data_IF_254047320174
#
_entry.id   IF_254047320174
#
_cell.length_a   1.000
_cell.length_b   1.000
_cell.length_c   1.000
_cell.angle_alpha   90.00
_cell.angle_beta   90.00
_cell.angle_gamma   90.00
#
_symmetry.space_group_name_H-M   'P 1'
#
loop_
_entity.id
_entity.type
_entity.pdbx_description
1 polymer ?
#
# COMPACT_ATOMS: atom_id res chain seq x y z
N UNK A 1 -18.10 4.31 -18.10
CA UNK A 1 -17.11 3.76 -16.73
C UNK A 1 -16.32 2.83 -17.31
N UNK A 2 -16.87 1.60 -17.62
CA UNK A 2 -15.90 0.15 -18.51
C UNK A 2 -14.67 1.18 -19.61
N UNK A 3 -15.48 1.80 -20.01
CA UNK A 3 -14.17 2.86 -20.85
C UNK A 3 -12.67 3.30 -20.35
N UNK A 4 -13.29 4.20 -19.33
CA UNK A 4 -12.25 4.64 -18.22
C UNK A 4 -11.41 3.89 -17.42
N UNK A 5 -12.29 2.45 -17.01
CA UNK A 5 -10.83 1.25 -16.67
C UNK A 5 -10.32 0.57 -17.73
N UNK A 6 -11.09 0.79 -19.01
CA UNK A 6 -10.21 0.54 -19.79
C UNK A 6 -9.07 1.19 -20.68
N UNK A 7 -9.39 2.04 -20.02
CA UNK A 7 -8.50 3.15 -20.64
C UNK A 7 -7.23 3.12 -19.58
N UNK A 8 -7.83 3.44 -18.12
CA UNK A 8 -6.86 3.25 -17.43
C UNK A 8 -5.69 2.12 -17.35
N UNK A 9 -6.76 1.04 -17.49
CA UNK A 9 -5.94 -0.91 -18.00
C UNK A 9 -4.49 -0.76 -19.03
N UNK A 10 -5.21 0.03 -19.81
CA UNK A 10 -4.44 0.17 -21.26
C UNK A 10 -3.68 0.64 -21.44
N UNK A 11 -3.47 2.29 -20.14
CA UNK A 11 -2.33 2.93 -19.97
C UNK A 11 -1.72 2.95 -18.79
N UNK A 12 -1.93 2.11 -18.09
CA UNK A 12 -1.32 1.42 -16.81
C UNK A 12 -0.39 -0.06 -18.26
N UNK A 13 -1.00 -0.37 -19.00
CA UNK A 13 -0.42 -1.71 -20.08
C UNK A 13 0.74 -1.01 -20.87
N UNK A 14 0.47 -0.02 -21.42
CA UNK A 14 1.33 1.01 -22.15
C UNK A 14 2.63 1.44 -21.23
N UNK A 15 2.73 1.70 -20.00
CA UNK A 15 3.27 2.12 -18.89
C UNK A 15 4.36 0.95 -18.47
N UNK A 16 3.45 0.11 -18.57
CA UNK A 16 3.76 -1.75 -17.91
C UNK A 16 5.45 -2.20 -19.25
N UNK A 17 5.53 -1.24 -20.17
CA UNK A 17 6.13 -2.23 -21.41
C UNK A 17 7.70 -2.26 -20.36
N UNK A 18 8.22 -2.80 -19.73
CA UNK A 18 9.46 -2.99 -18.83
C UNK A 18 8.72 -4.57 -18.08
N UNK A 19 8.97 -5.57 -17.90
CA UNK A 19 9.12 -6.60 -17.16
C UNK A 19 9.00 -6.47 -15.62
N UNK A 20 9.67 -5.43 -15.67
CA UNK A 20 9.90 -5.15 -14.01
C UNK A 20 8.85 -4.05 -13.50
N UNK A 21 8.42 -3.33 -14.21
CA UNK A 21 7.21 -2.43 -13.34
C UNK A 21 6.54 -3.68 -13.19
N UNK A 22 6.01 -4.78 -13.99
CA UNK A 22 5.03 -4.86 -14.10
C UNK A 22 5.05 -5.97 -13.05
N UNK A 23 5.97 -6.52 -12.89
CA UNK A 23 6.41 -7.86 -11.44
C UNK A 23 6.41 -6.98 -10.02
N UNK A 24 6.40 -5.29 -10.29
CA UNK A 24 6.29 -4.12 -8.76
C UNK A 24 4.98 -3.85 -8.85
N UNK A 25 4.72 -3.69 -9.42
CA UNK A 25 2.90 -3.39 -9.62
C UNK A 25 2.25 -4.32 -9.24
N UNK A 26 2.37 -5.44 -9.39
CA UNK A 26 1.97 -7.13 -8.92
C UNK A 26 1.97 -7.36 -7.74
N UNK A 27 3.37 -7.32 -7.20
CA UNK A 27 3.74 -7.36 -6.00
C UNK A 27 2.96 -6.23 -4.69
N UNK A 28 3.14 -4.89 -5.76
CA UNK A 28 2.97 -4.00 -4.63
C UNK A 28 0.79 -4.42 -4.43
N UNK A 29 0.28 -4.80 -5.37
CA UNK A 29 -0.92 -5.00 -5.23
C UNK A 29 -1.31 -6.18 -4.54
N UNK A 30 -0.60 -7.76 -4.82
CA UNK A 30 -0.42 -8.44 -4.08
C UNK A 30 -0.03 -8.37 -2.31
N UNK A 31 0.64 -7.59 -2.02
CA UNK A 31 1.16 -6.64 -0.92
C UNK A 31 -0.35 -5.88 0.10
N UNK A 32 -1.24 -4.98 -0.85
CA UNK A 32 -2.38 -4.22 -0.40
C UNK A 32 -3.68 -5.45 -0.23
N UNK A 33 -3.67 -6.63 -1.12
CA UNK A 33 -4.47 -7.87 -0.18
C UNK A 33 -3.94 -8.64 0.59
N UNK A 34 -2.84 -9.13 1.10
CA UNK A 34 -2.11 -9.78 2.53
C UNK A 34 -2.31 -9.01 3.21
N UNK A 35 -2.15 -7.62 3.42
CA UNK A 35 -2.74 -6.56 4.57
C UNK A 35 -4.01 -6.74 4.72
N UNK A 36 -4.98 -6.36 3.28
CA UNK A 36 -6.38 -6.40 4.22
C UNK A 36 -6.89 -7.52 4.53
N UNK A 37 -6.13 -8.65 4.29
CA UNK A 37 -7.25 -10.07 4.41
C UNK A 37 -7.34 -10.20 6.02
N UNK A 38 -6.29 -9.66 7.16
CA UNK A 38 -6.77 -10.14 8.16
C UNK A 38 -7.72 -9.14 8.88
N UNK A 39 -7.95 -8.08 8.32
CA UNK A 39 -9.11 -6.73 8.57
C UNK A 39 -10.39 -7.46 8.05
N UNK A 40 -10.41 -7.99 6.60
CA UNK A 40 -11.55 -8.24 6.48
C UNK A 40 -11.87 -9.83 6.66
N UNK A 41 -10.87 -10.45 7.11
CA UNK A 41 -12.08 -11.94 7.81
C UNK A 41 -12.06 -11.59 9.43
N UNK A 42 -11.44 -10.35 10.19
CA UNK A 42 -11.48 -10.09 11.49
C UNK A 42 -12.99 -9.53 11.24
N UNK A 43 -13.74 -8.30 10.19
CA UNK A 43 -14.69 -7.88 9.96
C UNK A 43 -15.93 -8.77 9.39
N UNK A 44 -15.55 -10.67 8.86
CA UNK A 44 -16.45 -10.99 8.51
C UNK A 44 -16.97 -11.59 9.79
N UNK A 45 -16.02 -11.84 11.03
CA UNK A 45 -15.84 -12.66 12.09
C UNK A 45 -16.67 -11.99 12.53
N UNK A 46 -16.64 -10.65 13.26
CA UNK A 46 -17.00 -9.49 14.16
C UNK A 46 -18.89 -9.43 13.50
N UNK A 47 -19.38 -9.44 12.35
CA UNK A 47 -20.41 -9.25 11.58
C UNK A 47 -20.88 -10.40 12.13
N UNK A 48 -20.61 -11.86 12.37
CA UNK A 48 -21.40 -12.67 11.94
C UNK A 48 -21.47 -12.71 13.98
N UNK A 49 -20.63 -12.67 14.33
CA UNK A 49 -20.94 -12.43 16.23
C UNK A 49 -22.03 -11.48 16.58
N UNK A 50 -22.00 -10.46 16.03
CA UNK A 50 -22.49 -9.23 16.64
C UNK A 50 -24.17 -9.52 15.84
N UNK A 51 -24.02 -9.75 15.00
CA UNK A 51 -25.19 -9.91 14.10
C UNK A 51 -25.42 -8.81 13.78
N UNK A 52 -24.39 -7.69 13.53
CA UNK A 52 -24.71 -6.27 12.85
C UNK A 52 -23.76 -6.00 11.65
N UNK A 53 -24.06 -5.91 10.45
CA UNK A 53 -23.75 -5.83 9.52
C UNK A 53 -22.49 -4.49 8.76
N UNK A 54 -23.55 -3.25 9.76
CA UNK A 54 -22.54 -1.98 9.67
C UNK A 54 -21.67 -1.37 10.25
N UNK A 55 -21.01 -2.69 11.15
CA UNK A 55 -19.86 -2.58 11.34
C UNK A 55 -18.45 -3.37 10.49
N UNK A 56 -18.95 -4.04 9.48
CA UNK A 56 -17.94 -3.91 8.12
C UNK A 56 -17.31 -2.68 7.62
N UNK A 57 -18.44 -1.81 7.56
CA UNK A 57 -17.86 -0.42 7.21
C UNK A 57 -16.86 0.31 8.06
N UNK A 58 -16.95 -0.13 9.43
CA UNK A 58 -15.78 0.64 9.84
C UNK A 58 -14.61 -0.28 10.50
N UNK A 59 -14.66 -1.55 10.47
CA UNK A 59 -13.63 -2.61 11.22
C UNK A 59 -12.97 -3.32 9.87
N UNK A 60 -13.42 -2.66 8.42
CA UNK A 60 -12.46 -3.60 7.46
C UNK A 60 -11.47 -2.60 6.52
N UNK A 61 -10.32 -2.79 5.90
CA UNK A 61 -9.37 -1.96 5.69
C UNK A 61 -9.69 -1.09 5.03
N UNK A 62 -11.12 -0.51 5.14
CA UNK A 62 -11.83 0.63 3.75
C UNK A 62 -12.21 0.53 2.35
N UNK A 63 -11.38 -0.68 2.10
CA UNK A 63 -11.79 -1.27 0.51
C UNK A 63 -13.08 -1.88 0.35
N UNK A 64 -14.07 -1.49 1.61
CA UNK A 64 -15.73 -2.23 1.45
C UNK A 64 -15.98 -1.75 1.18
N UNK A 65 -17.68 -1.48 1.32
CA UNK A 65 -18.69 -0.17 1.16
C UNK A 65 -18.65 0.71 1.29
N UNK A 66 -18.50 2.04 0.68
CA UNK A 66 -18.62 2.95 0.95
C UNK A 66 -16.94 4.04 1.13
N UNK A 67 -16.89 5.11 2.09
CA UNK A 67 -15.30 5.55 1.51
C UNK A 67 -14.67 5.10 2.95
N UNK A 68 -13.38 4.75 2.40
CA UNK A 68 -12.22 4.04 2.98
C UNK A 68 -11.77 4.56 3.97
N UNK A 69 -11.91 6.18 3.92
CA UNK A 69 -11.43 6.95 5.29
C UNK A 69 -12.20 7.10 6.42
N UNK A 70 -13.52 6.02 6.64
CA UNK A 70 -13.88 6.31 7.72
C UNK A 70 -13.83 4.16 7.89
N UNK A 71 -13.25 3.72 7.84
CA UNK A 71 -12.55 2.72 8.38
C UNK A 71 -11.71 3.05 9.61
N UNK A 72 -11.76 2.48 11.13
CA UNK A 72 -11.07 2.63 12.27
C UNK A 72 -9.70 2.60 12.19
N UNK A 73 -9.02 1.51 11.10
CA UNK A 73 -7.80 1.48 10.72
C UNK A 73 -7.22 2.51 9.98
N UNK A 74 -7.78 2.75 9.17
CA UNK A 74 -7.09 3.85 8.76
C UNK A 74 -7.34 4.99 8.86
N UNK A 75 -8.43 5.78 10.26
CA UNK A 75 -8.34 6.92 10.82
C UNK A 75 -7.34 6.62 12.00
N UNK A 76 -6.79 5.87 12.79
CA UNK A 76 -6.09 5.35 13.37
C UNK A 76 -4.64 5.58 12.64
N UNK A 77 -4.26 4.82 11.39
CA UNK A 77 -3.44 4.95 10.80
C UNK A 77 -2.90 6.56 10.34
N UNK A 78 -4.18 7.28 10.07
CA UNK A 78 -4.02 8.48 9.36
C UNK A 78 -3.22 9.71 11.12
N UNK A 79 -4.02 9.48 11.74
CA UNK A 79 -3.04 9.83 13.47
C UNK A 79 -1.92 9.72 13.75
N UNK A 80 -1.74 8.60 13.48
CA UNK A 80 -0.27 8.43 13.98
C UNK A 80 0.53 8.96 12.91
N UNK A 81 0.07 8.47 11.38
CA UNK A 81 0.96 9.92 10.40
C UNK A 81 1.06 10.93 10.37
N UNK A 82 -0.73 11.83 10.73
CA UNK A 82 -0.28 12.97 10.41
C UNK A 82 -1.49 14.14 11.09
N UNK A 83 -1.62 13.06 12.56
CA UNK A 83 -2.05 13.78 13.90
C UNK A 83 -3.46 13.33 14.03
N UNK A 84 -4.10 13.91 14.99
CA UNK A 84 -5.69 13.94 15.52
C UNK A 84 -6.65 14.78 14.01
N UNK A 85 -6.08 16.27 13.93
CA UNK A 85 -6.78 17.04 13.44
C UNK A 85 -6.78 16.28 12.16
N UNK A 86 -6.00 15.81 11.17
CA UNK A 86 -6.43 15.43 9.78
C UNK A 86 -7.05 13.94 9.90
N UNK A 87 -7.20 13.16 11.00
CA UNK A 87 -7.95 12.29 10.65
C UNK A 87 -9.19 12.35 11.17
N UNK A 88 -9.35 13.19 12.30
CA UNK A 88 -10.72 13.46 12.37
C UNK A 88 -11.80 14.08 11.10
N UNK A 89 -10.57 14.70 10.67
CA UNK A 89 -11.26 15.87 9.37
C UNK A 89 -11.65 14.63 7.78
N UNK A 90 -10.58 13.93 7.92
CA UNK A 90 -10.55 12.98 6.93
C UNK A 90 -11.85 12.07 6.90
N UNK A 91 -12.64 11.71 8.39
CA UNK A 91 -13.17 10.47 9.13
C UNK A 91 -14.73 11.85 8.91
N UNK A 92 -14.33 12.59 9.75
CA UNK A 92 -15.90 13.09 9.05
C UNK A 92 -15.96 13.54 7.93
N UNK A 93 -15.43 14.42 6.81
CA UNK A 93 -15.40 14.46 5.63
C UNK A 93 -15.96 13.12 4.84
N UNK A 94 -15.26 12.06 5.25
CA UNK A 94 -15.73 10.41 4.65
C UNK A 94 -17.22 10.40 5.33
N UNK A 95 -17.76 10.57 6.30
CA UNK A 95 -19.61 9.95 6.88
C UNK A 95 -20.13 11.36 6.31
N UNK A 96 -19.43 12.40 5.95
CA UNK A 96 -20.62 13.78 5.45
C UNK A 96 -20.59 12.81 3.74
N UNK A 97 -19.37 12.98 3.55
CA UNK A 97 -19.80 12.35 1.59
C UNK A 97 -20.27 11.30 1.52
N UNK A 98 -20.63 10.30 2.18
CA UNK A 98 -21.29 8.90 2.26
C UNK A 98 -23.00 9.58 2.62
N UNK A 99 -22.92 10.09 3.23
CA UNK A 99 -24.60 11.29 3.68
C UNK A 99 -25.01 11.51 2.64
N UNK A 100 -23.88 12.56 1.37
CA UNK A 100 -24.48 13.03 0.69
C UNK A 100 -25.12 11.92 -0.85
N UNK A 101 -23.89 11.21 -0.59
CA UNK A 101 -24.09 10.45 -1.61
C UNK A 101 -25.45 9.76 -1.73
N UNK A 102 -25.53 9.06 -0.51
CA UNK A 102 -26.37 7.81 -0.27
C UNK A 102 -28.03 9.28 -0.16
N UNK A 103 -28.01 10.04 0.15
CA UNK A 103 -29.37 10.90 0.05
C UNK A 103 -29.39 11.25 -1.99
N UNK A 104 -28.10 11.65 -2.58
CA UNK A 104 -28.40 11.89 -3.93
C UNK A 104 -28.60 10.24 -4.88
N UNK A 105 -28.54 9.49 -4.31
CA UNK A 105 -29.19 8.32 -4.72
C UNK A 105 -30.01 7.70 -4.80
N UNK A 106 -31.08 8.37 -4.09
CA UNK A 106 -32.58 7.87 -3.46
C UNK A 106 -32.81 6.47 -3.22
N UNK A 107 -31.64 5.73 -2.75
CA UNK A 107 -31.82 4.10 -2.19
C UNK A 107 -32.12 4.35 -1.20
N UNK A 108 -33.46 4.33 -0.51
CA UNK A 108 -33.57 3.52 0.88
C UNK A 108 -32.67 2.91 1.45
N UNK A 109 -31.54 3.00 2.17
CA UNK A 109 -30.53 2.68 2.52
C UNK A 109 -30.07 1.28 2.75
N UNK A 110 -31.18 0.25 2.37
CA UNK A 110 -30.92 -1.13 3.10
C UNK A 110 -30.92 -2.04 1.74
N UNK A 111 -29.90 -2.50 1.48
CA UNK A 111 -29.66 -3.47 0.05
C UNK A 111 -30.07 -4.71 1.09
N UNK A 112 -31.15 -5.66 1.08
CA UNK A 112 -31.23 -6.70 1.64
C UNK A 112 -29.73 -7.66 1.56
N UNK A 113 -29.26 -7.82 2.35
CA UNK A 113 -27.64 -8.02 2.56
C UNK A 113 -27.37 -9.36 2.50
N UNK A 114 -26.44 -9.95 1.26
CA UNK A 114 -25.86 -11.71 1.26
C UNK A 114 -25.15 -11.40 2.36
N UNK A 115 -24.75 -12.78 3.17
CA UNK A 115 -23.77 -12.46 3.82
C UNK A 115 -22.44 -12.46 3.04
N UNK A 116 -22.15 -11.73 3.84
CA UNK A 116 -20.54 -11.17 3.01
C UNK A 116 -19.47 -12.11 3.34
N UNK A 117 -18.82 -12.31 2.22
CA UNK A 117 -17.74 -13.77 2.23
C UNK A 117 -16.42 -13.31 1.69
N UNK A 118 -15.47 -13.78 2.57
CA UNK A 118 -14.43 -13.07 2.39
C UNK A 118 -13.47 -12.97 1.03
N UNK A 119 -14.42 -14.20 -0.28
CA UNK A 119 -13.73 -13.87 -1.65
C UNK A 119 -14.13 -12.38 -2.14
N UNK A 120 -15.79 -12.53 -2.06
CA UNK A 120 -16.19 -11.42 -2.09
C UNK A 120 -15.68 -10.14 -1.73
N UNK A 121 -15.08 -10.11 -0.31
CA UNK A 121 -14.19 -9.03 -0.14
C UNK A 121 -13.25 -8.29 -0.59
N UNK A 122 -12.41 -9.85 -1.15
CA UNK A 122 -10.96 -9.42 -1.82
C UNK A 122 -11.49 -9.12 -3.29
N UNK A 123 -12.65 -9.79 -3.95
CA UNK A 123 -12.83 -9.72 -5.56
C UNK A 123 -13.03 -8.28 -5.41
N UNK A 124 -13.81 -7.76 -4.32
CA UNK A 124 -14.18 -6.09 -4.37
C UNK A 124 -12.65 -5.05 -4.21
N UNK A 125 -12.18 -5.59 -3.22
CA UNK A 125 -10.26 -4.97 -3.43
C UNK A 125 -9.82 -5.41 -4.32
N UNK A 126 -9.70 -6.04 -5.29
CA UNK A 126 -8.89 -6.49 -6.21
C UNK A 126 -8.62 -4.95 -7.35
N UNK A 127 -9.52 -4.08 -7.87
CA UNK A 127 -9.64 -3.34 -8.38
C UNK A 127 -8.64 -2.36 -7.95
N UNK A 128 -8.89 -1.87 -6.93
CA UNK A 128 -7.95 -0.54 -6.31
C UNK A 128 -6.77 -0.71 -5.73
N UNK A 129 -6.21 -2.44 -5.45
CA UNK A 129 -5.41 -2.86 -5.43
C UNK A 129 -4.32 -2.62 -6.60
N UNK A 130 -5.18 -3.10 -7.23
CA UNK A 130 -4.56 -3.14 -9.01
C UNK A 130 -3.75 -1.87 -9.51
N UNK A 131 -4.94 -1.05 -9.25
CA UNK A 131 -4.73 0.71 -9.55
C UNK A 131 -3.61 1.35 -8.97
N UNK A 132 -3.29 0.77 -7.58
CA UNK A 132 -2.92 1.75 -6.51
C UNK A 132 -1.21 0.93 -6.23
N UNK A 133 -0.87 0.07 -7.10
CA UNK A 133 0.31 -0.48 -7.41
C UNK A 133 0.62 0.02 -8.87
N UNK A 134 -0.22 0.16 -9.96
CA UNK A 134 0.20 1.04 -11.16
C UNK A 134 0.35 2.34 -10.49
N UNK A 135 -0.64 2.79 -9.52
CA UNK A 135 -0.27 4.38 -9.50
C UNK A 135 1.04 4.79 -8.76
N UNK A 136 1.36 3.84 -8.00
CA UNK A 136 3.00 3.46 -7.44
C UNK A 136 4.11 3.50 -8.15
N UNK A 137 3.84 2.58 -9.32
CA UNK A 137 4.83 2.93 -10.19
C UNK A 137 5.00 4.06 -11.23
N UNK A 138 3.43 4.58 -11.85
CA UNK A 138 3.97 6.33 -12.24
C UNK A 138 4.57 7.05 -10.89
N UNK A 139 4.36 6.95 -10.16
CA UNK A 139 4.32 8.10 -9.54
C UNK A 139 5.95 8.44 -9.19
N UNK A 140 6.47 7.04 -9.30
CA UNK A 140 7.92 7.40 -9.52
C UNK A 140 8.32 8.10 -10.48
N UNK A 141 7.73 7.60 -11.66
CA UNK A 141 8.03 8.61 -13.54
C UNK A 141 8.47 10.05 -13.14
N UNK A 142 7.47 10.56 -11.87
CA UNK A 142 6.98 11.58 -11.67
C UNK A 142 8.08 12.65 -10.94
N UNK A 143 8.73 13.87 -11.35
CA UNK A 143 9.56 14.69 -10.73
C UNK A 143 8.15 15.94 -10.56
N UNK A 144 8.57 15.76 -9.00
CA UNK A 144 7.09 16.74 -8.74
C UNK A 144 7.63 18.41 -8.75
N UNK A 145 9.06 18.58 -8.44
CA UNK A 145 9.41 19.85 -8.38
C UNK A 145 9.74 20.32 -10.21
N UNK A 146 9.62 19.55 -11.04
CA UNK A 146 8.68 20.26 -12.04
C UNK A 146 7.74 20.60 -12.01
N UNK A 147 6.31 20.53 -11.58
CA UNK A 147 5.57 20.93 -11.85
C UNK A 147 5.04 22.58 -10.98
N UNK A 148 4.30 23.11 -11.43
CA UNK A 148 3.51 24.24 -10.83
C UNK A 148 2.64 23.74 -9.62
N UNK A 149 2.79 25.01 -8.42
CA UNK A 149 1.46 24.47 -7.16
C UNK A 149 0.65 23.29 -7.77
N UNK A 150 -0.31 24.50 -8.78
CA UNK A 150 -1.53 23.85 -9.29
C UNK A 150 -1.57 22.32 -10.16
N UNK A 151 -0.60 21.82 -10.70
CA UNK A 151 -0.66 20.82 -11.50
C UNK A 151 -0.18 19.67 -9.86
N UNK A 152 0.90 19.85 -9.07
CA UNK A 152 0.94 19.28 -8.28
C UNK A 152 -0.51 18.67 -7.03
N UNK A 153 -1.19 19.90 -6.86
CA UNK A 153 -2.58 19.83 -6.05
C UNK A 153 -3.19 18.66 -6.79
N UNK A 154 -3.93 19.44 -8.65
CA UNK A 154 -4.80 18.72 -9.60
C UNK A 154 -4.28 16.85 -9.62
N UNK A 155 -2.52 16.48 -9.52
CA UNK A 155 -1.90 15.34 -9.65
C UNK A 155 -2.21 14.56 -8.54
N UNK A 156 -2.35 15.34 -7.60
CA UNK A 156 -2.66 14.63 -6.01
C UNK A 156 -3.99 14.39 -5.77
N UNK A 157 -5.21 15.16 -6.24
CA UNK A 157 -6.49 14.95 -5.97
C UNK A 157 -6.69 14.10 -7.56
N UNK A 158 -6.57 14.19 -8.69
CA UNK A 158 -6.70 12.95 -9.35
C UNK A 158 -6.38 11.54 -9.05
N UNK A 159 -4.68 11.59 -8.58
CA UNK A 159 -4.25 10.18 -8.07
C UNK A 159 -5.25 9.80 -6.68
N UNK A 160 -5.68 10.62 -6.09
CA UNK A 160 -6.33 10.21 -5.00
C UNK A 160 -7.87 9.77 -4.94
N UNK A 161 -8.38 10.35 -6.40
CA UNK A 161 -9.81 9.59 -7.06
C UNK A 161 -9.39 8.53 -7.87
N UNK A 162 -8.42 8.35 -8.49
CA UNK A 162 -8.35 7.17 -8.89
C UNK A 162 -8.07 5.80 -8.48
N UNK A 163 -6.81 6.08 -7.58
CA UNK A 163 -5.57 5.02 -7.20
C UNK A 163 -6.95 4.68 -5.60
N UNK A 164 -7.79 5.85 -5.36
CA UNK A 164 -8.62 5.36 -3.97
C UNK A 164 -8.16 4.22 -3.02
N UNK A 165 -7.15 3.97 -2.87
CA UNK A 165 -6.99 2.56 -1.98
C UNK A 165 -7.34 2.19 -1.04
N UNK A 166 -7.16 0.80 -0.56
CA UNK A 166 -7.55 0.92 1.26
C UNK A 166 -7.24 2.02 2.10
N UNK A 167 -8.02 2.77 3.06
CA UNK A 167 -7.93 3.68 3.59
C UNK A 167 -6.74 4.10 4.34
N UNK A 168 -6.01 3.14 4.70
CA UNK A 168 -4.78 2.81 5.27
C UNK A 168 -3.58 2.75 3.89
N UNK A 169 -3.82 2.38 2.91
CA UNK A 169 -2.90 2.81 1.31
C UNK A 169 -3.10 3.95 1.30
N UNK A 170 -3.92 4.76 1.37
CA UNK A 170 -4.54 6.32 1.33
C UNK A 170 -3.50 6.88 2.14
N UNK A 171 -3.20 6.27 3.33
CA UNK A 171 -2.61 7.64 4.61
C UNK A 171 -1.04 7.20 4.11
N UNK A 172 -0.60 6.06 3.82
CA UNK A 172 0.83 5.48 3.29
C UNK A 172 1.87 6.24 1.98
N UNK A 173 0.40 5.88 1.09
CA UNK A 173 0.61 7.45 0.09
C UNK A 173 0.96 8.72 0.24
N UNK A 174 0.08 9.18 0.78
CA UNK A 174 0.24 10.49 1.36
C UNK A 174 1.30 10.78 2.26
N UNK A 175 1.86 9.41 2.81
CA UNK A 175 2.88 9.84 4.35
C UNK A 175 4.44 10.03 3.55
N UNK A 176 4.31 9.00 2.12
CA UNK A 176 5.87 8.99 1.36
C UNK A 176 5.60 10.58 0.53
N UNK A 177 4.55 11.05 -0.34
CA UNK A 177 4.21 12.01 -0.76
C UNK A 177 4.51 13.76 -0.29
N UNK A 178 3.94 13.42 1.12
CA UNK A 178 4.16 14.70 2.24
C UNK A 178 5.44 15.26 2.28
N UNK A 179 7.01 14.21 2.10
CA UNK A 179 7.73 14.79 2.01
C UNK A 179 8.86 15.43 0.40
N UNK A 180 8.01 14.84 -0.20
CA UNK A 180 8.43 15.33 -1.59
C UNK A 180 7.30 16.15 -2.20
N UNK A 181 6.14 16.03 -2.06
CA UNK A 181 5.18 17.23 -2.95
C UNK A 181 4.39 17.13 -1.40
N UNK A 182 4.00 18.50 -0.95
CA UNK A 182 3.42 18.08 0.45
C UNK A 182 1.70 18.91 -0.23
N UNK A 183 1.87 19.90 -1.08
CA UNK A 183 0.34 20.11 -1.54
C UNK A 183 0.36 18.83 -2.76
N UNK A 184 0.85 17.80 -3.40
CA UNK A 184 0.37 16.63 -3.78
C UNK A 184 -0.76 15.53 -3.07
N UNK A 185 0.31 15.57 -1.10
CA UNK A 185 0.32 14.50 -0.50
C UNK A 185 -1.14 14.87 0.27
N UNK A 186 -1.62 16.48 0.37
CA UNK A 186 -2.44 16.86 0.50
C UNK A 186 -3.56 16.91 0.31
N UNK A 187 -3.72 17.37 -1.23
CA UNK A 187 -4.64 17.26 -2.22
C UNK A 187 -4.96 15.74 -2.24
N UNK A 188 -4.26 14.82 -2.56
CA UNK A 188 -4.13 13.32 -2.40
C UNK A 188 -5.50 12.85 -1.29
N UNK A 189 -4.91 13.24 -0.03
CA UNK A 189 -5.72 13.34 1.07
C UNK A 189 -7.40 13.66 1.13
N UNK A 190 -7.25 14.92 0.43
CA UNK A 190 -8.17 15.68 0.55
C UNK A 190 -9.57 14.63 0.19
N UNK A 191 -8.94 13.72 -1.01
CA UNK A 191 -9.93 13.40 -1.83
C UNK A 191 -9.59 11.23 -1.53
N UNK A 192 -8.68 11.03 -1.38
CA UNK A 192 -8.66 9.73 -1.14
C UNK A 192 -9.03 8.78 -0.24
N UNK A 193 -10.30 8.01 -0.34
CA UNK A 193 -10.91 7.26 0.29
C UNK A 193 -12.18 8.12 0.96
N UNK A 194 -12.34 9.45 0.77
CA UNK A 194 -13.70 10.25 0.91
C UNK A 194 -15.08 10.21 -0.18
N UNK A 195 -14.28 10.04 -1.73
CA UNK A 195 -14.90 10.10 -2.50
C UNK A 195 -14.64 8.43 -3.17
N UNK A 196 -15.79 7.70 -2.85
CA UNK A 196 -15.95 6.39 -3.29
C UNK A 196 -16.92 6.32 -4.71
N UNK A 197 -15.78 6.05 -5.63
CA UNK A 197 -16.48 5.90 -7.54
C UNK A 197 -16.88 4.80 -7.34
N UNK A 198 -16.89 3.44 -6.60
CA UNK A 198 -17.33 2.54 -6.62
C UNK A 198 -18.80 2.88 -6.04
N UNK A 199 -19.16 4.03 -5.23
CA UNK A 199 -20.63 3.98 -4.66
C UNK A 199 -20.94 4.85 -6.00
N UNK A 200 -20.95 5.40 -6.92
CA UNK A 200 -21.31 5.74 -8.51
C UNK A 200 -21.31 4.82 -9.07
N UNK A 201 -20.81 3.47 -9.16
CA UNK A 201 -20.82 2.23 -9.83
C UNK A 201 -21.75 1.81 -9.62
N UNK A 202 -23.55 1.97 -10.06
CA UNK A 202 -24.30 1.06 -9.20
C UNK A 202 -24.46 0.00 -9.86
N UNK A 203 -23.30 -0.60 -10.45
CA UNK A 203 -23.57 -2.02 -10.78
C UNK A 203 -23.66 -3.45 -9.98
N UNK A 204 -24.88 -4.13 -9.91
CA UNK A 204 -25.33 -5.03 -9.44
C UNK A 204 -24.15 -6.04 -9.13
N UNK A 205 -23.32 -6.45 -7.91
CA UNK A 205 -22.61 -7.52 -7.76
C UNK A 205 -22.63 -8.24 -7.68
N UNK A 206 -23.62 -8.99 -8.28
CA UNK A 206 -23.44 -11.01 -7.96
C UNK A 206 -21.73 -10.87 -7.50
N UNK A 207 -21.79 -10.70 -6.25
CA UNK A 207 -20.58 -11.53 -5.56
C UNK A 207 -20.40 -12.71 -6.24
N UNK A 208 -19.15 -13.49 -6.33
CA UNK A 208 -18.13 -14.65 -7.45
C UNK A 208 -18.82 -15.54 -6.36
N UNK A 209 -19.60 -15.36 -4.70
CA UNK A 209 -19.80 -16.46 -3.58
C UNK A 209 -18.59 -17.38 -3.56
N UNK A 210 -19.10 -18.94 -2.91
CA UNK A 210 -18.34 -20.01 -2.29
C UNK A 210 -16.95 -20.28 -3.71
N UNK A 211 -15.76 -20.72 -3.65
CA UNK A 211 -15.21 -21.40 -4.10
C UNK A 211 -14.27 -21.97 -3.12
N UNK A 212 -14.41 -23.35 -3.25
CA UNK A 212 -13.19 -24.04 -2.53
C UNK A 212 -11.53 -24.14 -2.96
N UNK A 213 -11.66 -24.22 -4.07
CA UNK A 213 -10.49 -23.79 -4.51
C UNK A 213 -9.52 -22.64 -4.17
N UNK A 214 -10.32 -21.36 -4.48
CA UNK A 214 -9.89 -20.21 -4.23
C UNK A 214 -9.79 -19.53 -2.56
N UNK A 215 -10.63 -20.50 -1.98
CA UNK A 215 -10.08 -20.65 -0.09
C UNK A 215 -8.70 -21.45 -0.52
N UNK A 216 -8.52 -22.69 -1.11
CA UNK A 216 -7.75 -23.22 -0.67
C UNK A 216 -5.75 -22.60 -1.02
N UNK A 217 -6.28 -21.79 -2.47
CA UNK A 217 -5.39 -20.90 -3.00
C UNK A 217 -5.21 -19.57 -1.80
N UNK A 218 -5.92 -19.01 -1.59
CA UNK A 218 -5.97 -18.01 -0.33
C UNK A 218 -5.30 -18.70 0.79
N UNK A 219 -5.56 -20.07 1.31
CA UNK A 219 -5.07 -20.69 2.36
C UNK A 219 -3.12 -20.67 2.47
N UNK A 220 -2.93 -21.19 0.71
CA UNK A 220 -1.78 -21.61 0.34
C UNK A 220 -1.09 -20.12 0.54
N UNK A 221 -1.19 -19.31 0.16
CA UNK A 221 -0.94 -17.77 -0.26
C UNK A 221 -0.34 -16.99 1.06
N UNK A 222 -1.49 -17.09 1.75
CA UNK A 222 -1.00 -16.61 2.91
C UNK A 222 -0.42 -17.69 4.16
N UNK A 223 -0.53 -18.57 4.12
CA UNK A 223 0.22 -19.50 4.37
C UNK A 223 2.28 -19.49 4.17
N UNK A 224 2.08 -19.31 2.90
CA UNK A 224 3.99 -19.16 2.62
C UNK A 224 4.11 -18.03 2.96
N UNK A 225 3.51 -16.77 2.61
CA UNK A 225 3.60 -14.94 3.17
C UNK A 225 3.85 -15.34 5.02
N UNK A 226 3.34 -16.04 5.62
CA UNK A 226 3.15 -15.78 7.07
C UNK A 226 4.67 -16.53 7.25
N UNK A 227 4.39 -18.10 7.27
CA UNK A 227 6.13 -18.85 7.02
C UNK A 227 7.46 -18.15 6.57
N UNK A 228 7.05 -17.18 5.81
CA UNK A 228 8.89 -16.49 5.57
C UNK A 228 8.76 -15.00 6.24
N UNK A 229 7.93 -15.03 7.16
CA UNK A 229 7.86 -14.16 7.65
C UNK A 229 7.43 -12.20 7.47
N UNK A 230 6.82 -12.75 5.93
CA UNK A 230 6.36 -11.27 5.59
C UNK A 230 7.33 -11.56 4.00
N UNK A 231 8.03 -12.45 3.74
CA UNK A 231 8.35 -11.78 2.32
C UNK A 231 8.61 -10.92 1.54
N UNK A 232 9.10 -9.84 2.15
CA UNK A 232 8.95 -8.43 1.66
C UNK A 232 7.65 -7.83 0.47
N UNK A 233 6.06 -8.72 0.82
CA UNK A 233 5.25 -8.36 0.57
C UNK A 233 4.07 -7.71 1.90
N UNK A 234 4.49 -7.50 3.24
CA UNK A 234 3.97 -7.02 4.23
C UNK A 234 5.03 -6.78 5.12
N UNK A 235 4.49 -6.10 6.32
CA UNK A 235 5.06 -6.18 7.93
C UNK A 235 4.92 -7.11 8.64
N UNK A 236 6.67 -7.92 8.76
CA UNK A 236 6.67 -9.38 9.63
C UNK A 236 5.75 -8.88 10.58
N UNK A 237 5.17 -8.28 11.19
CA UNK A 237 4.72 -8.09 12.51
C UNK A 237 3.13 -8.78 11.92
N UNK A 238 2.37 -8.33 10.97
CA UNK A 238 1.26 -8.42 10.20
C UNK A 238 1.19 -10.00 9.70
N UNK A 239 2.72 -10.50 9.31
CA UNK A 239 2.52 -11.89 9.07
C UNK A 239 1.86 -12.51 10.17
N UNK A 240 2.21 -12.53 11.30
CA UNK A 240 1.72 -12.92 12.68
C UNK A 240 0.46 -13.18 12.80
N UNK A 241 -0.33 -12.23 11.98
CA UNK A 241 -2.00 -12.58 11.61
C UNK A 241 -2.26 -12.95 10.43
N UNK A 242 -1.35 -13.10 9.61
CA UNK A 242 -1.64 -14.11 8.42
C UNK A 242 -1.89 -15.50 8.58
N UNK A 243 -0.64 -16.06 9.65
CA UNK A 243 -0.81 -17.32 10.12
C UNK A 243 -2.51 -18.16 10.50
N UNK A 244 -3.40 -17.23 11.36
CA UNK A 244 -4.80 -17.42 11.58
C UNK A 244 -5.22 -17.59 10.39
N UNK A 245 -4.89 -16.27 9.77
CA UNK A 245 -6.44 -16.37 8.42
C UNK A 245 -6.07 -17.28 7.09
N UNK A 246 -4.93 -18.01 7.33
CA UNK A 246 -4.58 -18.94 6.42
C UNK A 246 -4.89 -20.64 6.74
N UNK A 247 -5.00 -20.65 8.15
CA UNK A 247 -6.59 -21.59 8.63
C UNK A 247 -7.79 -21.55 8.78
N UNK A 248 -7.96 -20.12 8.80
CA UNK A 248 -9.51 -20.12 8.25
C UNK A 248 -10.08 -19.99 6.66
N UNK A 249 -8.69 -19.87 6.27
CA UNK A 249 -9.33 -20.35 4.60
C UNK A 249 -9.09 -21.81 4.17
N UNK A 250 -8.37 -22.04 5.01
CA UNK A 250 -8.00 -24.31 4.77
C UNK A 250 -9.28 -24.59 5.52
N UNK A 251 -9.97 -23.66 6.90
CA UNK A 251 -11.86 -24.43 7.23
C UNK A 251 -12.35 -24.22 5.84
N UNK A 252 -12.60 -22.86 5.35
CA UNK A 252 -13.38 -22.41 4.84
C UNK A 252 -13.18 -23.53 2.89
N UNK A 253 -11.95 -24.13 2.98
CA UNK A 253 -11.79 -24.38 1.72
C UNK A 253 -12.77 -26.00 1.86
N UNK A 254 -12.82 -26.38 3.07
CA UNK A 254 -12.94 -27.95 3.16
C UNK A 254 -14.42 -27.70 3.67
N UNK A 255 -15.08 -26.66 3.58
CA UNK A 255 -16.37 -26.82 4.79
C UNK A 255 -17.53 -26.15 3.16
N UNK A 256 -16.75 -26.03 1.99
CA UNK A 256 -17.34 -25.41 1.19
C UNK A 256 -16.96 -26.01 -0.16
N UNK A 257 -16.33 -27.49 0.11
CA UNK A 257 -15.37 -27.78 -1.05
C UNK A 257 -16.48 -28.19 -2.36
N UNK A 258 -18.00 -28.13 -2.06
CA UNK A 258 -18.87 -28.68 -3.41
C UNK A 258 -19.18 -27.16 -4.36
N UNK A 259 -18.41 -26.39 -3.91
CA UNK A 259 -19.17 -24.74 -4.25
C UNK A 259 -17.91 -24.51 -5.29
N UNK A 260 -17.80 -24.22 -6.24
CA UNK A 260 -17.57 -23.41 -7.75
C UNK A 260 -17.73 -22.45 -7.75
N UNK A 261 -16.97 -21.26 -7.75
CA UNK A 261 -17.30 -19.94 -8.46
C UNK A 261 -15.67 -19.20 -9.05
N UNK A 262 -15.48 -19.84 -10.42
CA UNK A 262 -14.18 -19.50 -11.26
C UNK A 262 -13.91 -18.05 -10.30
N UNK A 263 -15.09 -16.76 -11.11
CA UNK A 263 -14.64 -15.50 -10.33
C UNK A 263 -14.15 -14.91 -9.65
N UNK A 264 -14.27 -16.14 -8.19
CA UNK A 264 -13.41 -16.03 -6.98
C UNK A 264 -12.28 -15.80 -6.97
N UNK A 265 -11.66 -16.76 -7.54
CA UNK A 265 -10.12 -17.10 -7.90
C UNK A 265 -9.27 -15.90 -8.02
N UNK A 266 -9.89 -15.24 -8.70
CA UNK A 266 -8.96 -13.92 -8.93
C UNK A 266 -8.10 -13.31 -8.44
N UNK A 267 -8.34 -12.78 -7.33
CA UNK A 267 -7.84 -12.19 -6.25
C UNK A 267 -6.79 -13.30 -5.43
N UNK A 268 -7.42 -14.40 -4.93
CA UNK A 268 -6.20 -15.45 -4.81
C UNK A 268 -4.98 -16.03 -5.39
N UNK A 269 -5.52 -16.27 -6.54
CA UNK A 269 -4.12 -16.19 -7.51
C UNK A 269 -3.51 -15.37 -7.40
N UNK A 270 -3.51 -14.01 -8.04
CA UNK A 270 -3.01 -12.44 -7.17
C UNK A 270 -1.73 -12.93 -6.54
N UNK A 271 -2.54 -13.04 -5.51
CA UNK A 271 -2.05 -13.45 -4.08
C UNK A 271 -0.84 -14.60 -3.89
N UNK A 272 -1.29 -15.54 -4.33
CA UNK A 272 -0.22 -16.84 -4.53
C UNK A 272 0.83 -16.63 -5.56
N UNK A 273 0.58 -15.94 -6.60
CA UNK A 273 1.61 -15.50 -8.15
C UNK A 273 2.88 -14.69 -7.20
N UNK A 274 1.89 -13.22 -6.25
CA UNK A 274 2.72 -12.83 -5.00
C UNK A 274 3.81 -13.21 -4.47
N UNK A 275 3.11 -14.21 -3.73
CA UNK A 275 3.90 -15.59 -2.61
C UNK A 275 4.81 -15.87 -3.22
N UNK A 276 4.76 -16.36 -4.03
CA UNK A 276 5.76 -17.75 -5.18
C UNK A 276 6.35 -17.08 -6.20
N UNK A 277 7.06 -15.81 -6.96
CA UNK A 277 7.41 -14.93 -7.34
C UNK A 277 8.13 -14.34 -6.58
N UNK A 278 7.85 -13.67 -5.27
CA UNK A 278 8.25 -12.66 -4.54
C UNK A 278 8.48 -11.45 -5.06
N UNK A 279 9.29 -10.33 -4.84
CA UNK A 279 8.57 -9.09 -4.50
C UNK A 279 10.57 -8.57 -4.99
N UNK A 280 10.77 -8.07 -6.70
CA UNK A 280 12.35 -7.52 -6.61
C UNK A 280 12.48 -6.24 -6.21
N UNK A 281 13.59 -6.30 -5.04
CA UNK A 281 13.57 -5.07 -4.04
C UNK A 281 13.58 -3.67 -4.78
N UNK A 282 13.13 -2.56 -4.13
CA UNK A 282 12.43 -1.56 -4.66
C UNK A 282 14.01 -0.66 -4.88
N UNK A 283 14.31 0.18 -6.00
CA UNK A 283 15.62 0.22 -6.60
C UNK A 283 15.58 1.97 -6.43
N UNK A 284 16.19 2.50 -6.01
CA UNK A 284 16.40 4.00 -5.72
C UNK A 284 17.21 4.48 -6.25
N UNK A 285 17.37 5.37 -6.94
CA UNK A 285 18.08 6.31 -7.77
C UNK A 285 18.12 7.86 -7.25
N UNK A 286 17.50 8.48 -6.52
CA UNK A 286 18.24 9.78 -6.07
C UNK A 286 19.16 9.53 -4.95
N UNK A 287 19.90 10.51 -4.82
CA UNK A 287 21.14 10.64 -3.76
C UNK A 287 20.73 11.81 -2.85
N UNK A 288 19.81 11.94 -2.52
CA UNK A 288 19.42 13.32 -1.24
C UNK A 288 19.27 12.03 -0.15
N UNK A 289 19.67 13.29 0.95
CA UNK A 289 18.94 12.48 2.61
C UNK A 289 17.31 12.60 2.63
N UNK A 290 17.07 11.42 2.71
CA UNK A 290 15.42 11.30 3.22
C UNK A 290 15.43 10.99 4.72
N UNK A 291 16.13 10.68 5.52
CA UNK A 291 15.76 10.22 7.33
C UNK A 291 15.48 11.85 7.66
N UNK A 292 14.31 11.76 8.13
CA UNK A 292 13.29 12.72 8.70
C UNK A 292 14.02 12.67 10.39
N UNK A 293 13.94 13.35 11.01
CA UNK A 293 15.01 13.27 12.54
C UNK A 293 16.11 13.55 12.58
N UNK A 294 17.11 13.49 11.67
CA UNK A 294 18.46 14.16 12.23
C UNK A 294 19.06 15.15 12.57
N UNK A 295 19.86 15.21 13.12
CA UNK A 295 20.59 16.83 13.46
C UNK A 295 22.02 17.10 13.12
N UNK A 296 22.78 17.89 13.15
CA UNK A 296 23.61 18.09 12.41
C UNK A 296 24.51 17.67 14.20
N UNK A 297 25.48 16.99 13.90
CA UNK A 297 26.56 16.51 15.27
C UNK A 297 26.11 15.21 15.12
N UNK A 298 25.16 14.78 14.93
CA UNK A 298 24.73 13.36 15.15
C UNK A 298 25.18 12.48 14.71
N UNK A 299 25.53 11.42 15.41
CA UNK A 299 26.51 10.09 15.02
C UNK A 299 25.59 9.15 14.39
N UNK A 300 26.09 8.89 13.35
CA UNK A 300 24.89 8.13 12.83
C UNK A 300 25.72 6.77 11.55
N UNK A 301 25.47 5.11 12.44
CA UNK A 301 25.52 4.36 11.63
C UNK A 301 24.38 4.01 10.54
N UNK A 302 24.59 4.06 9.60
CA UNK A 302 23.82 3.61 8.23
C UNK A 302 23.87 2.43 7.31
N UNK A 303 22.97 1.40 7.49
CA UNK A 303 23.72 0.76 6.43
C UNK A 303 22.18 0.18 5.46
N UNK A 304 22.69 -0.17 4.19
CA UNK A 304 21.97 0.01 2.74
C UNK A 304 22.82 -0.11 1.70
N UNK A 305 22.25 -0.41 0.26
CA UNK A 305 22.53 -0.39 -0.80
C UNK A 305 23.27 0.79 -1.00
N UNK A 306 24.57 1.21 -1.67
CA UNK A 306 25.61 2.24 -2.67
C UNK A 306 24.34 2.60 -3.98
N UNK A 307 23.99 4.32 -3.76
CA UNK A 307 23.22 4.94 -5.01
C UNK A 307 23.68 5.50 -5.13
N UNK A 308 24.32 5.54 -6.79
CA UNK A 308 25.59 6.53 -7.76
C UNK A 308 24.69 7.26 -8.15
N UNK A 309 24.69 9.32 -7.96
CA UNK A 309 24.23 9.77 -8.80
C UNK A 309 25.40 10.22 -10.25
N UNK A 310 25.30 11.41 -10.85
CA UNK A 310 26.62 11.43 -11.59
C UNK A 310 27.38 12.54 -11.32
N UNK A 311 27.59 13.07 -9.97
CA UNK A 311 28.43 13.89 -8.57
C UNK A 311 28.53 13.45 -7.08
N UNK A 312 27.48 12.68 -6.75
CA UNK A 312 26.49 12.55 -5.20
C UNK A 312 26.82 10.83 -5.27
N UNK A 313 26.74 10.80 -3.72
CA UNK A 313 26.41 8.97 -3.44
C UNK A 313 25.56 8.96 -2.47
N UNK A 314 24.72 8.27 -1.97
CA UNK A 314 24.11 7.98 -1.33
C UNK A 314 23.65 6.38 -0.97
N UNK A 315 24.03 6.53 0.96
CA UNK A 315 23.79 5.11 1.29
C UNK A 315 21.78 4.89 1.13
N UNK A 316 20.86 3.69 0.73
CA UNK A 316 19.98 3.71 0.68
C UNK A 316 19.19 2.67 1.45
N UNK A 317 18.26 2.46 1.98
CA UNK A 317 17.32 1.35 2.11
C UNK A 317 16.25 1.99 2.13
N UNK A 318 14.83 0.84 2.15
CA UNK A 318 13.49 1.06 2.23
C UNK A 318 12.79 0.57 3.71
N UNK A 319 12.01 1.63 4.06
CA UNK A 319 11.45 1.57 5.09
C UNK A 319 9.77 1.29 4.52
N UNK A 320 9.23 0.26 5.16
CA UNK A 320 7.96 -0.35 4.73
C UNK A 320 6.97 0.24 6.47
N UNK A 321 5.76 0.98 6.26
CA UNK A 321 5.14 0.91 7.81
C UNK A 321 4.19 -0.02 7.72
N UNK A 322 3.43 -0.27 6.55
CA UNK A 322 2.17 -1.19 6.77
C UNK A 322 2.52 -2.47 6.36
N UNK A 323 3.03 -2.42 4.01
CA UNK A 323 2.95 -3.49 3.73
C UNK A 323 3.82 -2.73 2.38
N UNK A 324 4.29 -3.58 1.15
CA UNK A 324 5.26 -3.04 0.27
C UNK A 324 4.76 -1.77 -0.60
N UNK A 325 3.49 -1.83 -0.30
CA UNK A 325 3.02 -0.64 -1.20
C UNK A 325 3.41 0.81 -0.27
N UNK A 326 4.18 0.51 0.81
CA UNK A 326 4.28 2.10 1.13
C UNK A 326 6.01 2.27 1.68
N UNK A 327 6.46 1.18 0.84
CA UNK A 327 7.93 0.97 1.03
C UNK A 327 8.65 2.20 0.09
N UNK A 328 8.96 3.42 1.33
CA UNK A 328 9.05 4.82 1.37
C UNK A 328 10.89 4.74 1.54
N UNK A 329 11.70 4.89 0.55
CA UNK A 329 13.47 5.13 0.29
C UNK A 329 13.87 5.82 1.96
N UNK A 330 14.73 5.69 2.93
CA UNK A 330 15.34 5.88 3.58
C UNK A 330 16.32 6.36 3.41
N UNK A 331 17.23 7.30 2.77
CA UNK A 331 19.01 7.55 2.26
C UNK A 331 19.53 8.54 2.96
N UNK A 332 20.89 8.07 2.76
CA UNK A 332 21.51 8.83 3.80
C UNK A 332 22.67 9.56 2.29
N UNK A 333 23.23 10.89 2.29
CA UNK A 333 23.77 11.28 1.04
C UNK A 333 25.12 11.52 1.59
N UNK A 334 26.21 10.66 0.91
CA UNK A 334 27.75 10.82 1.78
C UNK A 334 28.25 11.97 0.81
N UNK A 335 29.28 12.24 1.95
CA UNK A 335 30.34 13.37 1.84
C UNK A 335 31.22 13.08 0.66
N UNK A 336 31.67 11.72 0.54
CA UNK A 336 32.28 11.36 -0.25
C UNK A 336 32.09 9.87 -0.64
N UNK A 337 32.66 9.29 -2.62
CA UNK A 337 31.97 8.81 -3.33
C UNK A 337 32.46 7.24 -2.48
N UNK A 338 32.36 6.38 -2.35
CA UNK A 338 32.90 5.06 -2.11
C UNK A 338 33.60 3.90 -3.33
N UNK A 339 34.66 3.52 -3.11
CA UNK A 339 34.76 2.98 -4.13
C UNK A 339 34.88 1.41 -4.31
N UNK A 340 33.40 1.13 -4.36
CA UNK A 340 32.49 0.33 -4.10
C UNK A 340 31.41 0.36 -5.25
N UNK A 341 30.91 -0.69 -6.68
CA UNK A 341 30.11 -0.25 -7.24
C UNK A 341 28.82 -0.17 -6.81
N UNK A 342 27.85 0.27 -7.65
CA UNK A 342 26.67 0.76 -7.22
C UNK A 342 25.81 -0.60 -6.84
N UNK A 343 24.98 -0.49 -6.21
CA UNK A 343 24.33 -1.95 -5.48
C UNK A 343 24.65 -2.37 -4.19
N UNK A 344 26.45 -2.00 -4.10
CA UNK A 344 27.03 -3.06 -3.36
C UNK A 344 26.04 -2.31 -1.77
N UNK A 345 26.21 -3.47 -0.93
CA UNK A 345 25.61 -3.43 0.60
C UNK A 345 26.70 -2.70 1.51
N UNK A 346 26.87 -1.61 1.94
CA UNK A 346 27.24 -0.97 2.61
C UNK A 346 26.93 -0.80 4.03
N UNK A 347 27.72 -0.95 5.38
CA UNK A 347 27.53 -0.35 6.47
C UNK A 347 28.65 0.71 6.66
N UNK A 348 28.28 2.17 7.05
CA UNK A 348 28.61 3.54 6.90
C UNK A 348 28.27 4.08 8.42
N UNK A 349 29.37 4.69 8.61
CA UNK A 349 29.47 5.36 10.13
C UNK A 349 29.94 6.39 9.97
N UNK A 350 29.05 7.40 10.28
CA UNK A 350 29.90 9.04 10.61
C UNK A 350 28.96 9.96 11.14
N UNK A 351 29.31 10.99 10.99
CA UNK A 351 28.60 12.45 11.82
C UNK A 351 27.70 13.06 10.64
N UNK A 352 26.68 13.62 11.13
CA UNK A 352 26.02 14.35 10.22
C UNK A 352 26.09 15.87 10.42
N UNK A 353 26.13 16.28 8.76
CA UNK A 353 26.15 17.56 8.59
C UNK A 353 25.35 18.17 8.07
N UNK A 354 25.24 19.65 8.53
CA UNK A 354 24.51 21.03 7.42
C UNK A 354 25.41 21.27 6.52
N UNK A 355 25.72 20.98 5.09
CA UNK A 355 26.38 22.06 4.19
C UNK A 355 25.20 22.09 3.45
N UNK A 356 25.06 23.75 3.54
CA UNK A 356 24.48 24.56 2.60
C UNK A 356 22.78 24.23 2.57
N UNK A 357 21.79 24.01 3.62
CA UNK A 357 20.82 23.34 3.51
C UNK A 357 20.43 21.85 3.37
N UNK A 358 21.83 21.30 2.84
CA UNK A 358 21.24 19.58 3.18
C UNK A 358 22.57 18.60 4.10
N UNK A 359 21.48 17.76 4.46
CA UNK A 359 22.52 17.08 5.47
C UNK A 359 22.71 16.03 4.42
N UNK A 360 24.21 15.32 5.17
CA UNK A 360 25.00 14.89 4.78
C UNK A 360 25.76 14.30 5.60
N UNK A 361 25.99 12.49 5.68
CA UNK A 361 27.32 11.86 6.66
C UNK A 361 28.47 12.39 5.88
N UNK A 362 29.17 12.59 7.20
CA UNK A 362 30.60 12.99 6.76
C UNK A 362 31.05 11.66 7.10
N UNK A 363 31.57 10.55 6.19
CA UNK A 363 31.86 9.12 6.44
C UNK A 363 33.37 8.82 7.20
N UNK A 364 33.45 8.70 8.42
CA UNK A 364 33.81 7.95 9.02
C UNK A 364 34.85 6.50 8.80
N UNK A 365 33.78 5.33 8.46
CA UNK A 365 34.39 4.46 8.29
C UNK A 365 33.14 3.95 7.24
N UNK A 366 33.63 2.68 6.32
CA UNK A 366 32.92 2.15 5.32
C UNK A 366 33.36 1.12 5.26
N UNK A 367 32.44 0.17 5.32
CA UNK A 367 32.41 -1.61 4.84
C UNK A 367 31.75 -2.29 4.04
N UNK A 368 32.33 -3.02 3.28
CA UNK A 368 31.26 -3.83 2.50
C UNK A 368 30.57 -4.83 3.48
N UNK A 369 29.79 -5.18 3.27
CA UNK A 369 28.57 -6.13 4.15
C UNK A 369 27.71 -7.14 2.92
N UNK A 370 27.78 -8.20 3.71
CA UNK A 370 26.27 -9.20 2.93
C UNK A 370 24.98 -8.32 2.94
N UNK A 371 24.36 -8.44 1.71
CA UNK A 371 22.63 -8.37 1.89
C UNK A 371 21.90 -8.64 3.08
N UNK A 372 21.63 -7.83 3.55
CA UNK A 372 20.60 -8.74 4.41
C UNK A 372 20.04 -9.74 4.19
N UNK A 373 19.27 -10.42 4.87
CA UNK A 373 17.85 -11.59 4.35
C UNK A 373 16.81 -10.23 4.30
N UNK A 374 16.96 -9.57 4.88
CA UNK A 374 15.98 -8.35 5.10
C UNK A 374 16.08 -7.05 4.29
N UNK A 375 16.11 -6.64 3.15
CA UNK A 375 16.27 -5.19 2.72
C UNK A 375 15.77 -4.33 3.22
N UNK A 376 14.59 -4.41 3.87
CA UNK A 376 13.78 -3.41 4.71
C UNK A 376 13.74 -2.98 5.79
N UNK A 377 13.64 -1.67 6.45
CA UNK A 377 13.78 -1.17 7.58
C UNK A 377 11.57 -0.73 8.00
N UNK A 378 11.65 -1.49 9.29
CA UNK A 378 9.60 -1.73 9.47
C UNK A 378 10.27 -0.77 10.43
N UNK A 379 8.69 0.29 10.33
CA UNK A 379 8.21 1.22 11.21
C UNK A 379 7.65 1.42 11.71
#
# INVERSE_FOLDING_TARGET
MRSLLYGAATLALAILSSPDALRRALAASASILFEAAPFLLASVALARLLQRRDILEYFGCGCGSGPSARSVPAAIAAWLVFGAPVAIARYLAALLATRTLYRCAGTDGHHPGRPTQLLDELAVVLPSALLAGAAMQLSALFDPARLSPIANVALGAALGFTAAPCGIGAVAIGAALRVRAPLTAAAFLCVAGIIDVRALARTARVGPGHDAFGYALLAAALGIVAARHGDFLVNPVMSIALAPCAGVAAVCALAYRRRSAPSARIAPVLMLVGALVGAPPPQYRATETTLTELFAGERLTFMGTLVRGARTSAVARYAITCCRADAAPVAIRLDRTPPYPDGTWLRVDGLVENAGGDLRLVTRRVERVAPPTDPFIYR
#
